data_IF_570361909725
#
_entry.id   IF_570361909725
#
_cell.length_a   1.000
_cell.length_b   1.000
_cell.length_c   1.000
_cell.angle_alpha   90.00
_cell.angle_beta   90.00
_cell.angle_gamma   90.00
#
_symmetry.space_group_name_H-M   'P 1'
#
loop_
_entity.id
_entity.type
_entity.pdbx_description
1 polymer ?
#
# COMPACT_ATOMS: atom_id res chain seq x y z
N UNK A 1 31.18 14.75 1.02
CA UNK A 1 30.56 14.30 -0.24
C UNK A 1 29.29 14.06 0.06
N UNK A 2 28.09 14.28 -0.02
CA UNK A 2 27.10 14.59 1.07
C UNK A 2 25.72 14.99 -0.27
N UNK A 3 24.80 13.90 -0.40
CA UNK A 3 23.37 14.09 -1.63
C UNK A 3 23.34 12.33 -1.78
N UNK A 4 21.76 12.49 -1.42
CA UNK A 4 20.65 12.66 -1.58
C UNK A 4 19.72 11.87 -0.68
N UNK A 5 18.79 11.79 0.44
CA UNK A 5 17.87 11.67 1.39
C UNK A 5 17.20 10.49 0.80
N UNK A 6 17.19 9.55 2.05
CA UNK A 6 16.54 8.05 1.22
C UNK A 6 15.24 8.26 1.58
N UNK A 7 13.94 8.29 0.56
CA UNK A 7 13.13 7.72 -0.05
C UNK A 7 13.08 6.00 0.14
N UNK A 8 12.59 5.65 0.67
CA UNK A 8 12.49 4.24 0.47
C UNK A 8 11.64 3.77 -0.43
N UNK A 9 12.14 3.55 -1.77
CA UNK A 9 10.98 3.18 -3.15
C UNK A 9 10.69 2.08 -2.79
N UNK A 10 9.62 1.60 -2.18
CA UNK A 10 8.94 0.01 -2.86
C UNK A 10 8.57 -0.09 -3.97
N UNK A 11 8.47 -1.32 -4.69
CA UNK A 11 8.43 -1.53 -6.12
C UNK A 11 7.13 -3.23 -5.78
N UNK A 12 6.83 -2.83 -6.22
CA UNK A 12 5.68 -4.18 -6.23
C UNK A 12 5.61 -4.58 -8.35
N UNK A 13 5.78 -5.82 -8.25
CA UNK A 13 5.98 -6.39 -9.29
C UNK A 13 4.43 -7.51 -9.89
N UNK A 14 3.92 -7.28 -10.59
CA UNK A 14 2.50 -7.60 -10.88
C UNK A 14 2.65 -8.86 -11.97
N UNK A 15 2.13 -10.18 -12.17
CA UNK A 15 2.21 -11.03 -13.18
C UNK A 15 0.44 -10.83 -13.37
N UNK A 16 0.09 -10.01 -15.15
CA UNK A 16 -1.23 -10.04 -15.14
C UNK A 16 -1.88 -8.93 -13.44
N UNK A 17 -3.15 -9.27 -13.21
CA UNK A 17 -3.84 -8.84 -12.18
C UNK A 17 -3.22 -9.14 -10.48
N UNK A 18 -2.33 -10.07 -10.60
CA UNK A 18 -1.81 -10.95 -9.20
C UNK A 18 -0.17 -9.84 -8.71
N UNK A 19 -0.39 -9.66 -7.64
CA UNK A 19 0.73 -9.01 -7.33
C UNK A 19 1.78 -10.81 -6.82
N UNK A 20 2.93 -10.12 -7.57
CA UNK A 20 3.86 -11.72 -8.01
C UNK A 20 5.00 -11.38 -6.54
N UNK A 21 5.64 -10.44 -6.41
CA UNK A 21 6.63 -9.78 -5.55
C UNK A 21 6.76 -8.43 -5.21
N UNK A 22 6.72 -8.16 -3.75
CA UNK A 22 7.02 -6.80 -3.29
C UNK A 22 8.65 -6.55 -2.80
N UNK A 23 9.40 -5.32 -3.49
CA UNK A 23 10.98 -5.11 -3.48
C UNK A 23 10.65 -4.11 -2.58
N UNK A 24 12.09 -4.42 -1.84
CA UNK A 24 12.95 -2.96 -1.63
C UNK A 24 14.15 -2.82 -1.79
N UNK A 25 14.98 -1.74 -2.69
CA UNK A 25 16.25 -1.38 -3.00
C UNK A 25 17.32 -1.27 -1.74
N UNK A 26 17.05 -2.35 -1.08
CA UNK A 26 17.66 -2.37 0.69
C UNK A 26 17.95 -3.68 0.56
N UNK A 27 19.57 -4.01 1.01
CA UNK A 27 20.12 -5.37 1.43
C UNK A 27 19.12 -6.42 2.23
N UNK A 28 18.78 -7.17 2.81
CA UNK A 28 18.11 -7.88 3.28
C UNK A 28 17.51 -9.07 2.88
N UNK A 29 16.46 -9.73 3.26
CA UNK A 29 15.99 -11.08 3.86
C UNK A 29 14.90 -10.64 2.48
N UNK A 30 14.94 -12.32 1.68
CA UNK A 30 14.16 -12.74 0.71
C UNK A 30 13.28 -13.68 1.23
N UNK A 31 11.89 -13.42 0.98
CA UNK A 31 10.78 -14.05 1.98
C UNK A 31 9.59 -14.51 1.16
N UNK A 32 9.64 -15.97 0.85
CA UNK A 32 8.17 -16.78 0.45
C UNK A 32 7.17 -16.68 1.09
N UNK A 33 6.03 -16.69 1.03
CA UNK A 33 4.88 -16.78 1.53
C UNK A 33 4.38 -17.93 1.13
N UNK A 34 4.78 -18.68 0.38
CA UNK A 34 4.25 -19.80 -0.22
C UNK A 34 5.42 -21.27 0.20
N UNK A 35 6.20 -20.96 0.79
CA UNK A 35 7.03 -22.18 1.28
C UNK A 35 6.53 -22.15 2.47
N UNK A 36 6.80 -23.15 3.55
CA UNK A 36 6.81 -23.10 4.86
C UNK A 36 8.00 -22.33 5.52
N UNK A 37 7.64 -22.07 6.73
CA UNK A 37 8.68 -21.20 7.24
C UNK A 37 9.99 -21.97 7.15
N UNK A 38 11.00 -21.46 6.89
CA UNK A 38 12.12 -22.37 7.11
C UNK A 38 12.30 -23.00 8.50
N UNK A 39 12.79 -24.63 8.44
CA UNK A 39 12.90 -25.34 9.71
C UNK A 39 13.77 -24.41 10.52
N UNK A 40 13.93 -24.65 12.01
CA UNK A 40 14.18 -24.30 12.86
C UNK A 40 15.91 -24.35 12.90
N UNK A 41 16.20 -23.19 12.31
CA UNK A 41 18.18 -23.45 12.07
C UNK A 41 18.48 -23.12 10.77
N UNK A 42 17.59 -23.23 9.64
CA UNK A 42 17.86 -22.86 7.90
C UNK A 42 18.02 -21.29 8.51
N UNK A 43 19.30 -20.52 7.88
CA UNK A 43 19.78 -19.06 7.75
C UNK A 43 18.23 -18.78 6.74
N UNK A 44 17.58 -17.58 6.50
CA UNK A 44 17.27 -16.61 5.67
C UNK A 44 18.08 -16.73 4.86
N UNK A 45 17.68 -16.57 3.41
CA UNK A 45 18.11 -16.46 1.98
C UNK A 45 17.96 -14.67 2.00
N UNK A 46 19.11 -14.23 2.25
CA UNK A 46 19.36 -12.87 2.03
C UNK A 46 20.07 -12.33 0.50
N UNK A 47 19.74 -11.40 -0.08
CA UNK A 47 20.24 -10.54 -1.10
C UNK A 47 21.27 -9.07 -0.88
N UNK A 48 21.98 -8.89 -1.55
CA UNK A 48 23.01 -8.00 -1.86
C UNK A 48 22.46 -6.80 -1.74
N UNK A 49 21.63 -6.21 -2.36
CA UNK A 49 20.78 -5.05 -3.03
C UNK A 49 19.42 -5.25 -2.63
N UNK A 50 18.51 -6.25 -2.22
CA UNK A 50 17.30 -6.24 -2.27
C UNK A 50 16.72 -7.46 -0.97
N UNK A 51 15.39 -6.86 -0.80
CA UNK A 51 14.66 -7.27 0.24
C UNK A 51 13.22 -7.15 -0.08
N UNK A 52 13.11 -8.81 -0.45
CA UNK A 52 11.79 -9.37 -1.31
C UNK A 52 10.68 -9.76 -0.58
N UNK A 53 9.64 -9.92 -0.89
CA UNK A 53 8.57 -10.95 -0.40
C UNK A 53 7.53 -11.62 -1.73
N UNK A 54 7.55 -12.82 -1.74
CA UNK A 54 7.50 -13.76 -2.90
C UNK A 54 5.74 -13.91 -2.86
N UNK A 55 4.84 -13.38 -3.10
CA UNK A 55 3.48 -13.60 -3.14
C UNK A 55 2.82 -14.61 -3.87
N UNK A 56 3.40 -15.18 -5.28
CA UNK A 56 3.02 -16.00 -5.70
C UNK A 56 4.32 -17.16 -6.51
N UNK A 57 4.16 -19.00 -5.61
CA UNK A 57 4.91 -19.61 -5.97
C UNK A 57 5.27 -19.69 -7.30
N UNK A 58 4.41 -19.99 -7.98
CA UNK A 58 5.10 -19.91 -10.15
C UNK A 58 5.68 -19.16 -10.42
N UNK A 59 6.13 -17.82 -9.37
CA UNK A 59 6.74 -16.74 -10.30
C UNK A 59 7.87 -16.59 -9.51
N UNK A 60 8.08 -17.00 -8.07
CA UNK A 60 8.80 -17.32 -7.22
C UNK A 60 10.63 -17.69 -7.75
N UNK A 61 10.39 -19.40 -8.64
CA UNK A 61 11.32 -19.13 -9.29
C UNK A 61 12.09 -18.30 -10.45
N UNK A 62 11.50 -17.89 -11.40
CA UNK A 62 11.73 -16.84 -12.47
C UNK A 62 12.14 -15.90 -11.70
N UNK A 63 11.20 -15.51 -11.09
CA UNK A 63 12.06 -14.19 -10.01
C UNK A 63 13.25 -14.40 -9.54
N UNK A 64 13.05 -15.11 -8.76
CA UNK A 64 14.71 -15.64 -7.92
C UNK A 64 15.52 -15.89 -8.78
N UNK A 65 15.40 -16.33 -9.84
CA UNK A 65 16.73 -16.64 -11.03
C UNK A 65 17.15 -15.26 -11.73
N UNK A 66 16.05 -14.34 -11.64
CA UNK A 66 16.53 -12.81 -12.57
C UNK A 66 16.82 -12.16 -11.35
N UNK A 67 16.57 -12.34 -9.89
CA UNK A 67 17.66 -11.27 -8.58
C UNK A 67 18.64 -11.82 -8.43
N UNK A 68 19.30 -13.12 -9.24
CA UNK A 68 20.71 -14.04 -8.80
C UNK A 68 21.32 -13.14 -10.28
N UNK A 69 20.66 -13.31 -11.35
CA UNK A 69 21.56 -12.70 -12.29
C UNK A 69 21.96 -11.20 -12.58
N UNK A 70 20.98 -10.22 -11.94
CA UNK A 70 20.84 -9.11 -11.97
C UNK A 70 22.26 -8.30 -11.07
N UNK A 71 23.00 -7.16 -11.30
CA UNK A 71 23.59 -7.00 -10.93
C UNK A 71 23.36 -5.85 -9.74
N UNK A 72 22.26 -5.42 -9.80
CA UNK A 72 21.69 -4.23 -9.33
C UNK A 72 20.33 -4.30 -9.18
N UNK A 73 19.44 -3.12 -8.53
CA UNK A 73 17.94 -3.17 -8.55
C UNK A 73 17.60 -2.73 -9.88
N UNK A 74 18.19 -2.06 -10.56
CA UNK A 74 17.47 -1.39 -11.96
C UNK A 74 17.89 -2.66 -12.60
N UNK A 75 19.12 -3.29 -13.04
CA UNK A 75 19.09 -4.02 -13.93
C UNK A 75 17.96 -5.47 -13.85
N UNK A 76 17.86 -5.60 -12.15
CA UNK A 76 16.57 -6.52 -11.94
C UNK A 76 15.43 -5.95 -12.73
N UNK A 77 14.82 -4.87 -12.47
CA UNK A 77 13.63 -4.40 -12.74
C UNK A 77 13.67 -4.18 -14.29
N UNK A 78 14.63 -4.35 -15.06
CA UNK A 78 14.50 -4.10 -16.32
C UNK A 78 14.25 -5.53 -17.19
N UNK A 79 14.74 -6.51 -16.52
CA UNK A 79 14.87 -7.57 -16.70
C UNK A 79 13.08 -8.23 -16.07
N UNK A 80 12.43 -7.67 -15.28
CA UNK A 80 11.35 -8.64 -14.74
C UNK A 80 10.30 -7.85 -15.65
N UNK A 81 10.75 -6.42 -16.09
CA UNK A 81 9.59 -6.10 -17.09
C UNK A 81 9.45 -6.71 -18.71
N UNK A 82 10.64 -6.84 -18.69
CA UNK A 82 11.10 -7.96 -19.90
C UNK A 82 11.08 -9.21 -20.27
N UNK A 83 10.19 -9.46 -18.73
CA UNK A 83 9.72 -11.03 -18.75
C UNK A 83 8.35 -11.21 -18.66
N UNK A 84 7.96 -9.28 -18.34
CA UNK A 84 6.62 -9.51 -18.73
C UNK A 84 5.75 -9.15 -17.44
N UNK A 85 6.43 -8.84 -16.96
CA UNK A 85 6.39 -8.46 -14.91
C UNK A 85 5.72 -6.82 -15.02
N UNK A 86 4.56 -6.74 -14.74
CA UNK A 86 4.38 -4.91 -14.25
C UNK A 86 5.11 -4.36 -13.11
N UNK A 87 6.13 -3.06 -13.15
CA UNK A 87 6.68 -2.73 -12.11
C UNK A 87 5.79 -1.53 -11.80
N UNK A 88 5.56 -1.59 -10.42
CA UNK A 88 4.86 -0.27 -10.04
C UNK A 88 5.85 0.48 -9.05
N UNK A 89 5.96 1.60 -8.99
CA UNK A 89 6.90 1.83 -7.40
C UNK A 89 5.75 2.54 -6.88
N UNK A 90 5.91 1.69 -5.48
CA UNK A 90 5.35 2.98 -4.43
C UNK A 90 6.42 3.26 -3.53
N UNK A 91 6.12 4.60 -3.29
CA UNK A 91 7.04 5.39 -2.61
C UNK A 91 6.15 4.88 -0.84
N UNK A 92 7.25 4.74 -0.35
CA UNK A 92 6.87 4.30 0.95
C UNK A 92 6.91 5.93 1.75
N UNK A 93 5.08 6.71 1.82
CA UNK A 93 5.30 7.84 2.86
C UNK A 93 5.20 7.97 4.07
N UNK A 94 6.79 7.47 4.61
CA UNK A 94 7.44 7.86 5.97
C UNK A 94 8.06 8.43 6.25
N UNK A 95 8.65 9.43 4.77
CA UNK A 95 10.23 10.54 5.18
C UNK A 95 9.50 11.78 4.86
N UNK A 96 10.37 12.73 5.92
CA UNK A 96 9.54 14.18 5.62
C UNK A 96 9.96 14.44 4.02
N UNK A 97 8.86 15.49 3.60
CA UNK A 97 8.87 16.27 2.26
C UNK A 97 10.18 16.58 2.15
N UNK A 98 10.54 16.55 0.22
CA UNK A 98 11.49 17.88 0.16
C UNK A 98 10.39 19.06 -0.50
N UNK A 99 10.62 19.98 -0.45
CA UNK A 99 10.17 21.22 -0.43
C UNK A 99 9.92 21.52 -1.99
N UNK A 100 8.40 21.48 -2.24
CA UNK A 100 8.44 21.84 -3.54
C UNK A 100 8.43 23.73 -3.68
N UNK A 101 8.86 23.79 -4.52
CA UNK A 101 9.47 25.57 -5.15
C UNK A 101 8.34 25.92 -6.24
N UNK A 102 6.81 26.19 -5.52
CA UNK A 102 6.09 26.57 -6.50
C UNK A 102 4.83 26.25 -6.98
N UNK A 103 3.67 25.69 -6.46
CA UNK A 103 2.37 25.68 -6.79
C UNK A 103 1.56 24.73 -6.67
N UNK A 104 1.94 24.17 -4.91
CA UNK A 104 1.37 22.94 -4.72
C UNK A 104 1.20 22.90 -3.06
N UNK A 105 1.26 23.56 -2.32
CA UNK A 105 1.27 23.70 -0.88
C UNK A 105 -0.50 23.32 -0.61
N UNK A 106 -1.55 23.97 -1.30
CA UNK A 106 -2.80 24.08 -0.50
C UNK A 106 -3.30 22.87 -1.16
N UNK A 107 -3.04 22.06 -2.08
CA UNK A 107 -3.71 20.29 -2.21
C UNK A 107 -3.00 19.75 -1.69
N UNK A 108 -1.55 19.50 -1.11
CA UNK A 108 -0.76 18.07 -0.27
C UNK A 108 -1.44 18.71 1.42
N UNK A 109 -1.67 19.87 1.68
CA UNK A 109 -2.41 20.53 2.71
C UNK A 109 -3.66 19.92 2.58
N UNK A 110 -4.61 20.15 1.91
CA UNK A 110 -5.78 19.05 1.81
C UNK A 110 -5.51 17.97 2.01
N UNK A 111 -4.97 16.65 1.29
CA UNK A 111 -4.60 15.41 1.53
C UNK A 111 -4.48 15.25 2.22
N UNK A 112 -3.37 15.98 3.19
CA UNK A 112 -2.98 15.57 4.62
C UNK A 112 -4.30 15.53 5.59
N UNK A 113 -4.78 16.52 5.34
CA UNK A 113 -6.00 17.07 6.85
C UNK A 113 -7.28 15.92 6.32
N UNK A 114 -7.36 15.65 4.81
CA UNK A 114 -7.90 14.54 4.95
C UNK A 114 -7.17 12.99 5.33
N UNK A 115 -6.58 12.81 5.01
CA UNK A 115 -5.98 11.40 5.87
C UNK A 115 -6.00 11.66 7.31
N UNK A 116 -5.78 12.90 7.65
CA UNK A 116 -5.96 12.77 9.72
C UNK A 116 -7.93 12.71 9.67
N UNK A 117 -8.85 12.66 9.35
CA UNK A 117 -10.23 12.75 9.00
C UNK A 117 -10.13 11.25 9.06
N UNK A 118 -9.61 10.76 7.41
CA UNK A 118 -10.17 8.88 7.78
C UNK A 118 -9.70 8.40 8.61
N UNK A 119 -8.28 9.02 9.43
CA UNK A 119 -7.66 7.98 10.53
C UNK A 119 -8.51 7.79 11.69
N UNK A 120 -9.22 8.95 12.09
CA UNK A 120 -9.93 9.42 12.89
C UNK A 120 -10.79 8.72 12.73
N UNK A 121 -11.85 8.43 11.76
CA UNK A 121 -12.56 7.63 11.70
C UNK A 121 -12.56 5.69 11.77
N UNK A 122 -11.42 5.71 11.25
CA UNK A 122 -10.55 4.11 11.30
C UNK A 122 -10.14 4.01 12.92
N UNK A 123 -9.97 4.95 13.47
CA UNK A 123 -10.07 4.41 14.87
C UNK A 123 -10.95 4.24 16.15
N UNK A 124 -11.74 5.60 15.56
CA UNK A 124 -13.42 4.97 16.12
C UNK A 124 -13.43 3.51 15.87
N UNK A 125 -13.49 2.89 15.13
CA UNK A 125 -14.04 1.44 14.37
C UNK A 125 -12.56 0.47 14.98
N UNK A 126 -11.63 1.37 14.96
CA UNK A 126 -10.47 0.00 15.20
C UNK A 126 -9.54 0.62 16.47
N UNK A 127 -8.90 -0.38 17.05
CA UNK A 127 -7.19 -0.06 17.76
C UNK A 127 -6.10 -0.60 16.76
N UNK A 128 -5.13 0.30 16.01
CA UNK A 128 -4.10 0.59 15.75
C UNK A 128 -4.40 -0.41 14.06
N UNK A 129 -4.93 0.38 13.48
CA UNK A 129 -5.08 0.09 12.40
C UNK A 129 -4.28 0.15 11.25
N UNK A 130 -3.99 -0.81 9.87
CA UNK A 130 -2.58 -0.20 9.08
C UNK A 130 -3.40 -0.20 8.05
N UNK A 131 -3.44 0.96 7.72
CA UNK A 131 -4.19 1.80 6.65
C UNK A 131 -2.83 2.33 5.54
N UNK A 132 -3.62 1.69 4.24
CA UNK A 132 -3.22 1.94 3.24
C UNK A 132 -3.84 3.25 2.81
N UNK A 133 -3.24 4.67 2.32
CA UNK A 133 -3.64 5.75 1.56
C UNK A 133 -3.77 5.75 -0.08
N UNK A 134 -4.80 5.67 -0.33
CA UNK A 134 -4.53 5.74 -1.88
C UNK A 134 -5.22 7.06 -2.09
N UNK A 135 -4.27 8.03 -2.84
CA UNK A 135 -4.59 9.30 -3.26
C UNK A 135 -5.84 9.52 -4.71
N UNK A 136 -7.06 9.83 -4.40
CA UNK A 136 -8.05 9.63 -5.65
C UNK A 136 -7.73 10.44 -6.83
N UNK A 137 -7.98 10.18 -7.89
CA UNK A 137 -7.84 10.74 -9.31
C UNK A 137 -8.60 11.91 -9.29
N UNK A 138 -8.44 13.16 -10.16
CA UNK A 138 -9.34 13.94 -9.91
C UNK A 138 -9.30 14.96 -8.85
N UNK A 139 -8.41 14.90 -8.09
CA UNK A 139 -8.65 15.72 -6.66
C UNK A 139 -10.20 15.64 -5.75
N UNK A 140 -10.63 14.36 -5.91
CA UNK A 140 -11.60 13.72 -5.62
C UNK A 140 -12.05 13.13 -3.98
N UNK A 141 -10.19 13.56 -3.36
CA UNK A 141 -10.22 12.95 -2.33
C UNK A 141 -8.79 11.78 -1.95
N UNK A 142 -9.07 11.71 -0.14
CA UNK A 142 -8.43 10.15 -0.76
C UNK A 142 -9.44 8.54 -0.01
N UNK A 143 -8.71 7.16 -0.41
CA UNK A 143 -8.89 6.74 0.13
C UNK A 143 -7.99 5.90 1.56
N UNK A 144 -8.87 5.57 2.69
CA UNK A 144 -8.39 4.45 3.39
C UNK A 144 -8.31 2.97 3.37
N UNK A 145 -7.77 2.43 2.96
CA UNK A 145 -8.00 0.84 3.03
C UNK A 145 -7.46 0.18 4.50
N UNK A 146 -8.03 -0.15 4.94
CA UNK A 146 -7.34 -1.68 5.75
C UNK A 146 -7.18 -3.01 4.97
N UNK A 147 -6.31 -3.50 4.21
CA UNK A 147 -5.97 -4.71 3.78
C UNK A 147 -6.07 -5.93 4.25
N UNK A 148 -6.95 -6.34 5.49
CA UNK A 148 -7.04 -7.68 5.97
C UNK A 148 -8.61 -8.13 5.96
N UNK A 149 -8.66 -9.18 6.42
CA UNK A 149 -9.94 -9.66 6.79
C UNK A 149 -10.93 -8.99 7.37
N UNK A 150 -12.16 -8.36 6.83
CA UNK A 150 -13.13 -7.77 7.83
C UNK A 150 -12.23 -5.84 7.86
N UNK A 151 -11.71 -5.79 7.34
CA UNK A 151 -10.99 -4.57 7.00
C UNK A 151 -11.78 -3.76 6.08
N UNK A 152 -12.53 -2.71 5.95
CA UNK A 152 -13.28 -1.72 5.15
C UNK A 152 -11.94 -1.00 4.48
N UNK A 153 -12.71 0.01 3.89
CA UNK A 153 -12.18 1.33 3.16
C UNK A 153 -12.97 2.47 3.34
N UNK A 154 -12.21 3.41 3.67
CA UNK A 154 -12.94 4.77 4.08
C UNK A 154 -12.35 5.62 2.71
N UNK A 155 -13.48 6.15 1.60
CA UNK A 155 -13.34 7.31 1.15
C UNK A 155 -13.53 8.44 1.90
N UNK A 156 -13.07 9.63 1.83
CA UNK A 156 -12.88 11.11 2.55
C UNK A 156 -12.90 12.00 1.15
N UNK A 157 -13.58 13.04 1.18
CA UNK A 157 -14.17 13.90 0.01
C UNK A 157 -13.71 15.53 0.72
N UNK A 158 -12.85 16.13 -0.48
CA UNK A 158 -12.34 17.51 0.07
C UNK A 158 -13.22 18.42 1.28
N UNK A 159 -14.64 17.69 1.09
CA UNK A 159 -15.28 18.22 2.04
C UNK A 159 -15.81 17.69 3.33
N UNK A 160 -14.80 16.76 3.63
CA UNK A 160 -14.90 16.08 4.75
C UNK A 160 -15.74 14.50 4.59
N UNK A 161 -16.88 14.38 3.93
CA UNK A 161 -17.70 13.75 3.93
C UNK A 161 -17.25 12.42 3.65
N UNK A 162 -17.39 11.44 4.28
CA UNK A 162 -17.03 10.05 4.04
C UNK A 162 -17.72 8.87 3.72
N UNK A 163 -17.33 8.18 3.18
CA UNK A 163 -17.88 6.70 2.50
C UNK A 163 -17.37 5.36 2.86
N UNK A 164 -18.03 4.87 4.12
CA UNK A 164 -17.36 3.30 4.84
C UNK A 164 -17.67 2.60 3.10
N UNK A 165 -17.11 1.49 2.93
CA UNK A 165 -17.15 0.62 1.65
C UNK A 165 -16.54 -0.89 2.72
N UNK A 166 -17.68 -2.04 2.88
CA UNK A 166 -17.24 -3.13 3.62
C UNK A 166 -16.45 -4.08 2.90
N UNK A 167 -15.90 -4.54 3.55
CA UNK A 167 -14.45 -5.09 2.99
C UNK A 167 -15.41 -6.39 1.34
N UNK A 168 -16.05 -6.46 1.17
CA UNK A 168 -17.25 -7.15 0.72
C UNK A 168 -17.07 -6.66 -1.12
N UNK A 169 -17.14 -4.96 -0.82
CA UNK A 169 -17.26 -4.07 -1.98
C UNK A 169 -15.74 -4.00 -1.99
N UNK A 170 -15.25 -3.94 -3.82
CA UNK A 170 -14.11 -3.91 -4.35
C UNK A 170 -14.00 -2.14 -4.63
N UNK A 171 -12.50 -1.89 -4.47
CA UNK A 171 -12.18 -0.50 -4.75
C UNK A 171 -12.81 0.48 -5.73
N UNK A 172 -12.84 -0.50 -7.12
CA UNK A 172 -13.78 0.37 -7.96
C UNK A 172 -14.97 0.38 -7.92
N UNK A 173 -15.98 -0.89 -7.47
CA UNK A 173 -17.19 -0.10 -7.04
C UNK A 173 -17.60 1.25 -5.68
N UNK A 174 -16.52 0.99 -4.98
CA UNK A 174 -16.69 1.71 -3.77
C UNK A 174 -16.38 3.01 -4.33
N UNK A 175 -15.51 3.45 -5.45
CA UNK A 175 -15.06 4.94 -5.84
C UNK A 175 -15.96 5.11 -6.82
N UNK A 176 -16.74 4.53 -7.65
CA UNK A 176 -18.07 4.71 -8.58
C UNK A 176 -19.13 5.20 -7.21
N UNK A 177 -19.48 4.56 -6.74
CA UNK A 177 -20.73 4.93 -5.59
C UNK A 177 -20.12 6.37 -5.08
N UNK A 178 -19.12 6.27 -4.58
CA UNK A 178 -18.78 8.00 -3.75
C UNK A 178 -18.36 8.72 -4.93
N UNK A 179 -18.19 8.57 -6.10
CA UNK A 179 -18.80 9.36 -7.71
C UNK A 179 -19.69 9.94 -7.82
N UNK A 180 -20.82 9.32 -7.45
CA UNK A 180 -22.09 8.97 -7.71
C UNK A 180 -22.88 10.20 -6.53
N UNK A 181 -22.10 10.29 -5.82
CA UNK A 181 -22.42 11.31 -4.53
C UNK A 181 -22.51 10.24 -3.40
N UNK A 182 -22.52 8.79 -3.23
CA UNK A 182 -22.49 8.23 -1.66
C UNK A 182 -22.12 8.51 -1.23
N UNK A 183 -22.40 8.77 0.44
CA UNK A 183 -21.80 9.32 1.46
C UNK A 183 -22.70 8.36 2.85
N UNK A 184 -21.79 8.25 3.67
CA UNK A 184 -22.10 7.21 4.88
C UNK A 184 -22.22 8.68 5.79
N UNK A 185 -23.44 8.37 6.73
CA UNK A 185 -23.99 9.27 7.70
C UNK A 185 -22.93 9.02 8.97
N UNK A 186 -22.38 10.18 9.29
CA UNK A 186 -20.98 9.94 11.06
C UNK A 186 -21.31 9.18 12.04
N UNK A 187 -23.11 9.27 12.11
CA UNK A 187 -23.49 8.58 13.16
C UNK A 187 -23.50 6.76 12.98
N UNK A 188 -23.21 6.66 11.49
CA UNK A 188 -22.37 4.74 11.28
C UNK A 188 -21.10 4.62 11.84
N UNK A 189 -20.18 5.34 11.87
CA UNK A 189 -18.99 5.43 12.27
C UNK A 189 -18.62 5.16 14.30
N UNK A 190 -20.16 5.95 14.99
CA UNK A 190 -20.20 6.02 16.13
C UNK A 190 -20.47 4.49 16.50
N UNK A 191 -19.77 3.49 16.96
CA UNK A 191 -19.62 2.09 17.40
C UNK A 191 -19.34 2.39 18.97
N UNK A 192 -20.23 2.97 19.48
CA UNK A 192 -20.47 3.02 21.04
C UNK A 192 -20.25 1.40 21.05
N UNK A 193 -20.19 1.19 22.20
CA UNK A 193 -19.12 -0.12 23.02
C UNK A 193 -20.20 -1.06 23.54
N UNK A 194 -21.25 -1.07 22.65
CA UNK A 194 -22.54 -1.83 23.28
C UNK A 194 -22.84 -3.27 22.95
N UNK A 195 -22.20 -3.61 23.38
CA UNK A 195 -21.90 -5.37 23.44
C UNK A 195 -22.96 -5.68 24.99
N UNK A 196 -24.15 -5.03 24.73
CA UNK A 196 -25.01 -5.46 25.75
C UNK A 196 -26.21 -6.13 24.35
N UNK A 197 -26.88 -7.19 24.65
CA UNK A 197 -27.73 -7.90 24.35
C UNK A 197 -27.37 -9.84 25.22
N UNK A 198 -28.11 -9.75 25.96
CA UNK A 198 -29.29 -10.75 26.46
C UNK A 198 -29.73 -12.24 25.81
#
# INVERSE_FOLDING_TARGET
MSDTTGSVRMYCLFHGKRLAMELKGEPGVLVSTSTPPPLPGEAPVTHPFATATFHVAKCEGELGALLREASDLHAFLDAAERSGYAVETVEDRTAPLPTPAGGSDAASEGVDRLIVVGRAHFAQLRTDPVLNVIELPDGLGVCLVHAVRGGGKIYVAPDESTLFAGSAVDFETGLDAFRDGARTPLETFDIDHGGANA
#
